data_IF_774779049000
#
_entry.id   IF_774779049000
#
_cell.length_a   1.000
_cell.length_b   1.000
_cell.length_c   1.000
_cell.angle_alpha   90.00
_cell.angle_beta   90.00
_cell.angle_gamma   90.00
#
_symmetry.space_group_name_H-M   'P 1'
#
loop_
_entity.id
_entity.type
_entity.pdbx_description
1 polymer ?
#
# COMPACT_ATOMS: atom_id res chain seq x y z
N UNK A 1 24.17 -3.80 34.99
CA UNK A 1 22.79 -3.21 35.16
C UNK A 1 21.53 -2.08 34.12
N UNK A 2 20.68 -3.12 33.33
CA UNK A 2 20.26 -2.57 31.99
C UNK A 2 19.95 -1.06 31.76
N UNK A 3 20.57 -1.17 30.05
CA UNK A 3 20.36 0.02 29.20
C UNK A 3 19.30 -0.38 28.63
N UNK A 4 18.12 0.40 28.47
CA UNK A 4 16.56 -0.20 27.97
C UNK A 4 16.22 0.73 26.42
N UNK A 5 16.97 -0.47 25.51
CA UNK A 5 16.86 0.15 24.07
C UNK A 5 15.85 -0.27 23.70
N UNK A 6 14.23 -0.56 24.05
CA UNK A 6 13.64 -0.45 23.06
C UNK A 6 12.97 0.07 22.21
N UNK A 7 13.87 -0.36 20.81
CA UNK A 7 13.37 -0.83 19.31
C UNK A 7 12.07 -1.68 19.11
N UNK A 8 10.96 -0.64 19.12
CA UNK A 8 9.38 -1.20 18.49
C UNK A 8 8.65 -0.05 18.12
N UNK A 9 8.95 0.09 16.98
CA UNK A 9 7.46 0.96 16.43
C UNK A 9 6.76 0.10 16.60
N UNK A 10 5.49 0.38 17.23
CA UNK A 10 3.91 -0.19 16.76
C UNK A 10 3.79 0.18 15.98
N UNK A 11 4.10 -0.43 14.54
CA UNK A 11 3.12 0.13 13.54
C UNK A 11 1.18 0.17 13.90
N UNK A 12 0.91 0.65 13.91
CA UNK A 12 -0.78 0.72 14.47
C UNK A 12 -1.50 -0.12 13.21
N UNK A 13 -1.86 -1.07 13.30
CA UNK A 13 -2.58 -1.71 12.31
C UNK A 13 -3.91 -1.03 11.92
N UNK A 14 -3.68 -0.19 12.31
CA UNK A 14 -5.06 1.26 11.62
C UNK A 14 -4.46 2.18 10.78
N UNK A 15 -3.40 2.33 10.56
CA UNK A 15 -2.12 3.59 9.69
C UNK A 15 -3.16 3.76 7.97
N UNK A 16 -3.89 2.19 7.62
CA UNK A 16 -4.33 2.28 6.15
C UNK A 16 -6.01 2.71 6.01
N UNK A 17 -6.41 3.26 7.32
CA UNK A 17 -7.94 3.85 7.00
C UNK A 17 -8.41 5.41 6.59
N UNK A 18 -6.63 6.32 6.45
CA UNK A 18 -7.06 7.48 6.23
C UNK A 18 -6.13 7.52 5.22
N UNK A 19 -6.55 8.90 3.97
CA UNK A 19 -5.45 9.03 3.48
C UNK A 19 -3.94 9.85 4.21
N UNK A 20 -3.15 9.48 3.70
CA UNK A 20 -1.70 10.04 3.88
C UNK A 20 -1.98 11.62 3.64
N UNK A 21 -2.26 11.91 2.40
CA UNK A 21 -1.81 13.65 2.34
C UNK A 21 -2.96 14.74 3.02
N UNK A 22 -4.51 13.93 2.89
CA UNK A 22 -5.63 14.76 3.69
C UNK A 22 -6.37 14.13 4.76
N UNK A 23 -5.78 13.08 5.42
CA UNK A 23 -6.40 12.40 6.85
C UNK A 23 -8.04 12.10 6.07
N UNK A 24 -7.63 11.97 5.07
CA UNK A 24 -9.69 11.52 4.83
C UNK A 24 -9.55 10.09 4.75
N UNK A 25 -10.79 9.52 5.76
CA UNK A 25 -11.23 8.38 5.84
C UNK A 25 -11.82 7.74 4.91
N UNK A 26 -10.85 6.85 4.80
CA UNK A 26 -11.48 5.40 3.39
C UNK A 26 -12.68 5.00 4.16
N UNK A 27 -14.05 4.96 3.64
CA UNK A 27 -15.84 4.46 3.73
C UNK A 27 -15.59 3.45 2.71
N UNK A 28 -14.43 2.11 2.41
CA UNK A 28 -14.87 0.86 1.87
C UNK A 28 -15.89 1.24 0.27
N UNK A 29 -15.17 2.20 -0.37
CA UNK A 29 -15.63 2.75 -1.83
C UNK A 29 -14.75 3.54 -2.41
N UNK A 30 -14.91 4.31 -3.42
CA UNK A 30 -13.85 5.04 -4.65
C UNK A 30 -12.16 4.10 -4.70
N UNK A 31 -11.37 4.82 -6.06
CA UNK A 31 -10.38 4.57 -6.50
C UNK A 31 -9.17 4.71 -5.60
N UNK A 32 -8.71 4.56 -4.05
CA UNK A 32 -8.16 4.74 -3.62
C UNK A 32 -6.43 3.92 -3.86
N UNK A 33 -5.55 4.57 -4.38
CA UNK A 33 -4.66 3.50 -4.39
C UNK A 33 -3.82 3.51 -3.40
N UNK A 34 -2.91 2.40 -3.00
CA UNK A 34 -2.19 2.13 -2.28
C UNK A 34 -0.56 2.27 -2.62
N UNK A 35 -0.02 2.41 -1.68
CA UNK A 35 1.17 3.00 -1.68
C UNK A 35 2.10 2.15 -1.46
N UNK A 36 3.06 1.48 -1.80
CA UNK A 36 3.76 0.21 -1.72
C UNK A 36 5.31 0.54 -1.36
N UNK A 37 5.89 0.12 -0.18
CA UNK A 37 7.32 0.52 -0.18
C UNK A 37 7.90 -0.96 0.26
N UNK A 38 8.49 -0.98 -0.58
CA UNK A 38 9.29 -2.77 -0.39
C UNK A 38 8.74 -4.25 -0.29
N UNK A 39 7.13 -3.91 -0.96
CA UNK A 39 6.38 -5.29 -1.16
C UNK A 39 5.34 -4.54 0.51
N UNK A 40 5.44 -3.64 1.11
CA UNK A 40 4.81 -3.48 2.09
C UNK A 40 3.67 -2.21 2.03
N UNK A 41 2.43 -2.20 2.02
CA UNK A 41 1.66 -1.46 2.13
C UNK A 41 2.02 -0.28 3.07
N UNK A 42 2.48 0.81 2.99
CA UNK A 42 2.99 2.03 3.30
C UNK A 42 1.53 3.19 3.83
N UNK A 43 1.33 3.51 3.04
CA UNK A 43 0.16 4.42 2.57
C UNK A 43 -1.44 4.38 2.08
N UNK A 44 -2.02 4.72 1.91
CA UNK A 44 -3.26 4.86 0.61
C UNK A 44 -3.23 6.72 0.99
N UNK A 45 -4.35 6.54 -0.88
CA UNK A 45 -4.28 7.74 -1.31
C UNK A 45 -5.78 7.93 -1.90
N UNK A 46 -6.69 8.91 -1.36
CA UNK A 46 -7.71 9.08 -2.30
C UNK A 46 -8.31 10.00 -2.94
N UNK A 47 -8.70 9.50 -4.38
CA UNK A 47 -8.44 10.10 -5.37
C UNK A 47 -8.59 11.57 -6.05
N UNK A 48 -9.13 12.88 -4.76
CA UNK A 48 -8.64 13.77 -4.75
C UNK A 48 -7.07 14.34 -4.35
N UNK A 49 -6.55 13.33 -3.73
CA UNK A 49 -5.01 13.71 -3.75
C UNK A 49 -3.81 12.73 -4.30
N UNK A 50 -4.65 11.98 -5.29
CA UNK A 50 -3.41 11.36 -6.53
C UNK A 50 -3.29 12.28 -7.38
N UNK A 51 -2.35 12.55 -8.12
CA UNK A 51 -1.81 13.10 -9.17
C UNK A 51 -2.53 12.28 -10.47
N UNK A 52 -2.64 12.37 -11.64
CA UNK A 52 -2.78 12.21 -13.00
C UNK A 52 -1.94 11.33 -13.32
N UNK A 53 -1.22 11.22 -13.10
CA UNK A 53 0.46 9.68 -13.56
C UNK A 53 0.26 8.75 -12.07
N UNK A 54 0.00 9.14 -11.15
CA UNK A 54 -0.09 8.12 -10.08
C UNK A 54 -1.41 7.58 -10.32
N UNK A 55 -2.59 7.63 -10.53
CA UNK A 55 -3.87 7.12 -10.88
C UNK A 55 -3.67 6.32 -12.41
N UNK A 56 -2.79 6.97 -13.22
CA UNK A 56 -2.83 6.11 -14.36
C UNK A 56 -1.79 4.54 -13.88
N UNK A 57 -0.19 5.14 -13.08
CA UNK A 57 0.19 3.76 -12.79
C UNK A 57 -0.67 3.02 -12.58
N UNK A 58 -1.62 3.03 -11.26
CA UNK A 58 -2.44 2.33 -10.18
C UNK A 58 -3.45 1.32 -11.65
N UNK A 59 -3.67 2.23 -12.66
CA UNK A 59 -5.07 1.41 -13.47
C UNK A 59 -3.82 0.38 -14.17
N UNK A 60 -2.95 0.77 -14.52
CA UNK A 60 -1.86 0.07 -15.68
C UNK A 60 -1.61 -1.22 -14.92
N UNK A 61 -1.39 -1.09 -13.30
CA UNK A 61 -0.68 -2.19 -12.20
C UNK A 61 -2.16 -2.99 -12.18
N UNK A 62 -3.36 -2.48 -11.80
CA UNK A 62 -4.13 -3.33 -11.87
C UNK A 62 -4.57 -3.79 -13.05
N UNK A 63 -4.28 -3.56 -14.40
CA UNK A 63 -4.42 -4.36 -15.23
C UNK A 63 -3.92 -5.46 -16.13
N UNK A 64 -2.40 -4.91 -15.30
CA UNK A 64 -1.52 -6.10 -15.74
C UNK A 64 -0.74 -7.00 -15.02
N UNK A 65 -1.09 -6.56 -13.66
CA UNK A 65 -0.24 -7.36 -12.55
C UNK A 65 -1.05 -8.28 -11.60
N UNK A 66 -0.83 -9.60 -11.39
CA UNK A 66 -1.56 -10.42 -10.03
C UNK A 66 -0.68 -10.22 -8.91
N UNK A 67 -1.31 -9.51 -7.70
CA UNK A 67 -0.74 -9.12 -6.75
C UNK A 67 -0.61 -10.75 -5.94
N UNK A 68 0.64 -11.26 -4.86
CA UNK A 68 0.34 -12.23 -4.35
C UNK A 68 0.63 -12.04 -2.59
N UNK A 69 0.93 -12.76 -2.33
CA UNK A 69 1.56 -12.75 -0.72
C UNK A 69 3.08 -13.73 -0.55
N UNK A 70 4.06 -13.39 -0.31
CA UNK A 70 4.92 -14.49 0.00
C UNK A 70 4.49 -14.46 1.04
N UNK A 71 5.94 -15.52 2.05
CA UNK A 71 5.49 -16.55 3.20
C UNK A 71 6.03 -15.43 4.65
N UNK A 72 7.17 -14.11 4.17
CA UNK A 72 6.97 -13.00 4.88
C UNK A 72 5.98 -11.88 5.32
N UNK A 73 4.80 -12.29 3.76
CA UNK A 73 3.56 -11.53 4.33
C UNK A 73 4.11 -10.01 3.34
N UNK A 74 5.18 -9.83 2.47
CA UNK A 74 5.35 -9.00 1.63
C UNK A 74 4.08 -9.16 0.15
N UNK A 75 3.88 -7.81 -0.49
CA UNK A 75 3.33 -8.32 -1.70
C UNK A 75 4.14 -8.04 -2.89
N UNK A 76 3.56 -9.22 -3.38
CA UNK A 76 4.43 -9.46 -5.04
C UNK A 76 3.53 -9.08 -5.93
N UNK A 77 4.38 -8.76 -6.73
CA UNK A 77 3.44 -8.43 -8.52
C UNK A 77 3.95 -9.20 -9.42
N UNK A 78 3.10 -9.93 -9.78
CA UNK A 78 3.70 -10.92 -11.05
C UNK A 78 2.87 -10.49 -12.44
N UNK A 79 3.43 -10.08 -13.52
CA UNK A 79 2.85 -9.44 -14.86
C UNK A 79 1.31 -10.66 -14.99
N UNK A 80 0.62 -10.38 -15.15
CA UNK A 80 -0.74 -11.12 -16.01
C UNK A 80 0.09 -12.29 -17.39
N UNK A 81 -0.63 -13.17 -17.80
CA UNK A 81 -0.03 -13.98 -18.98
C UNK A 81 1.42 -14.37 -18.99
N UNK A 82 1.85 -14.44 -18.14
CA UNK A 82 3.61 -15.04 -17.86
C UNK A 82 3.12 -16.11 -16.56
N UNK A 83 3.04 -17.65 -17.85
CA UNK A 83 2.76 -18.79 -17.39
C UNK A 83 4.46 -19.35 -16.73
N UNK A 84 5.21 -18.92 -15.31
CA UNK A 84 6.36 -19.79 -14.92
C UNK A 84 5.99 -21.18 -14.40
#
# INVERSE_FOLDING_TARGET
MSTDNTTGTTQDVNTLSRCHRCGKKYRGRGEWNVEMRRGVPQWILCPDCQSPEENAEAAINEAMLHYGRDSFGRCLAMPKGISL
#
